data_IF_213782047568
#
_entry.id   IF_213782047568
#
_cell.length_a   1.000
_cell.length_b   1.000
_cell.length_c   1.000
_cell.angle_alpha   90.00
_cell.angle_beta   90.00
_cell.angle_gamma   90.00
#
_symmetry.space_group_name_H-M   'P 1'
#
loop_
_entity.id
_entity.type
_entity.pdbx_description
1 polymer ?
#
# COMPACT_ATOMS: atom_id res chain seq x y z
N UNK A 1 2.36 -17.67 13.51
CA UNK A 1 1.59 -16.45 13.39
C UNK A 1 1.10 -15.72 14.51
N UNK A 2 2.42 -15.09 14.99
CA UNK A 2 2.45 -14.45 16.25
C UNK A 2 3.35 -13.60 16.87
N UNK A 3 3.57 -12.52 15.12
CA UNK A 3 4.27 -11.41 15.60
C UNK A 3 4.01 -10.24 15.92
N UNK A 4 2.45 -10.26 16.07
CA UNK A 4 1.49 -9.11 16.63
C UNK A 4 0.73 -9.08 17.81
N UNK A 5 1.85 -9.09 18.78
CA UNK A 5 0.76 -9.35 19.94
C UNK A 5 1.05 -8.58 20.83
N UNK A 6 2.00 -7.51 20.50
CA UNK A 6 2.37 -6.40 21.31
C UNK A 6 1.99 -5.40 20.68
N UNK A 7 0.59 -5.45 20.41
CA UNK A 7 -0.38 -4.54 19.50
C UNK A 7 -0.91 -3.31 20.54
N UNK A 8 -1.13 -3.55 21.93
CA UNK A 8 -2.34 -3.11 22.58
C UNK A 8 -1.67 -1.41 23.20
N UNK A 9 -0.30 -1.41 23.41
CA UNK A 9 0.20 -0.46 24.03
C UNK A 9 0.63 0.31 22.96
N UNK A 10 0.68 0.49 21.16
CA UNK A 10 0.89 0.90 20.14
C UNK A 10 -0.48 1.79 19.90
N UNK A 11 -1.34 1.10 19.71
CA UNK A 11 -2.32 1.41 19.80
C UNK A 11 -2.95 2.38 20.64
N UNK A 12 -3.28 2.27 21.83
CA UNK A 12 -3.30 3.32 22.94
C UNK A 12 -2.35 4.03 22.89
N UNK A 13 -1.01 4.67 22.35
CA UNK A 13 -0.16 5.70 22.22
C UNK A 13 -0.70 6.44 20.68
N UNK A 14 -1.18 5.85 19.78
CA UNK A 14 -1.93 6.18 18.96
C UNK A 14 -2.88 7.18 18.80
N UNK A 15 -3.96 5.82 19.09
CA UNK A 15 -5.56 6.80 19.89
C UNK A 15 -4.83 8.22 20.43
N UNK A 16 -4.27 7.67 21.48
CA UNK A 16 -3.95 9.01 22.70
C UNK A 16 -3.41 10.06 22.17
N UNK A 17 -2.30 10.34 21.22
CA UNK A 17 -1.64 11.22 19.98
C UNK A 17 -2.62 11.82 18.52
N UNK A 18 -3.56 10.78 18.53
CA UNK A 18 -4.89 11.28 18.12
C UNK A 18 -5.69 12.14 18.54
N UNK A 19 -6.03 11.78 19.85
CA UNK A 19 -6.96 12.90 20.15
C UNK A 19 -6.57 14.24 21.23
N UNK A 20 -4.91 14.35 21.05
CA UNK A 20 -4.44 15.38 21.03
C UNK A 20 -3.82 15.91 20.01
N UNK A 21 -4.27 15.86 19.17
CA UNK A 21 -4.00 16.50 17.41
C UNK A 21 -5.34 16.77 17.82
N UNK A 22 -6.72 16.09 17.73
CA UNK A 22 -7.80 16.83 17.52
C UNK A 22 -8.25 17.51 18.56
N UNK A 23 -7.49 17.67 19.47
CA UNK A 23 -7.68 18.76 20.59
C UNK A 23 -7.33 20.01 20.60
N UNK A 24 -5.74 19.77 20.12
CA UNK A 24 -5.41 21.08 19.29
C UNK A 24 -6.25 22.05 18.92
N UNK A 25 -6.25 21.02 17.43
CA UNK A 25 -6.75 21.67 16.93
C UNK A 25 -8.27 22.22 17.20
N UNK A 26 -8.91 21.51 17.71
CA UNK A 26 -10.59 22.51 17.97
C UNK A 26 -9.78 23.71 19.04
N UNK A 27 -9.41 23.38 19.78
CA UNK A 27 -8.56 24.75 20.83
C UNK A 27 -8.02 25.70 20.30
N UNK A 28 -7.29 25.33 18.56
CA UNK A 28 -6.81 26.70 18.21
C UNK A 28 -7.78 27.10 17.14
N UNK A 29 -9.23 26.29 16.67
CA UNK A 29 -10.35 26.88 16.19
C UNK A 29 -10.71 28.23 17.00
N UNK A 30 -10.90 27.83 18.52
CA UNK A 30 -11.90 28.30 19.44
C UNK A 30 -11.31 29.59 19.40
N UNK A 31 -9.60 29.77 19.51
CA UNK A 31 -9.26 30.81 19.90
C UNK A 31 -8.70 32.32 18.46
N UNK A 32 -8.70 31.75 17.49
CA UNK A 32 -8.89 32.03 16.20
C UNK A 32 -9.93 32.84 15.69
N UNK A 33 -11.38 31.61 15.88
CA UNK A 33 -12.78 32.50 15.58
C UNK A 33 -13.08 33.26 16.99
N UNK A 34 -12.53 33.06 17.93
CA UNK A 34 -12.60 34.56 19.07
C UNK A 34 -11.58 35.56 18.98
N UNK A 35 -10.48 35.22 18.22
CA UNK A 35 -10.07 36.65 18.26
C UNK A 35 -10.45 37.92 17.00
N UNK A 36 -10.86 37.44 15.97
CA UNK A 36 -11.33 37.36 14.66
C UNK A 36 -12.74 38.24 15.25
N UNK A 37 -13.60 37.98 16.21
CA UNK A 37 -14.56 39.34 16.51
C UNK A 37 -14.64 40.29 17.64
N UNK A 38 -13.16 39.38 18.51
CA UNK A 38 -13.20 40.65 19.79
C UNK A 38 -12.91 42.15 19.31
N UNK A 39 -12.45 42.61 18.52
CA UNK A 39 -12.63 44.32 18.36
C UNK A 39 -13.91 44.51 17.46
N UNK A 40 -15.00 43.74 17.50
CA UNK A 40 -15.81 44.65 16.28
C UNK A 40 -17.34 44.86 17.83
N UNK A 41 -17.46 46.44 17.30
CA UNK A 41 -18.44 46.80 18.19
C UNK A 41 -19.62 46.64 18.12
N UNK A 42 -19.99 46.40 16.42
CA UNK A 42 -21.58 45.85 15.75
C UNK A 42 -21.76 44.44 16.70
N UNK A 43 -23.36 44.06 16.98
CA UNK A 43 -23.31 42.95 17.80
C UNK A 43 -23.96 42.47 17.15
N UNK A 44 -24.56 42.81 15.91
CA UNK A 44 -25.25 41.76 14.30
C UNK A 44 -23.99 41.24 14.07
N UNK A 45 -24.54 40.13 13.63
CA UNK A 45 -23.80 39.24 13.22
C UNK A 45 -22.25 38.51 13.55
N UNK A 46 -21.88 39.25 14.86
CA UNK A 46 -20.42 38.85 15.95
C UNK A 46 -20.46 36.81 15.60
N UNK A 47 -21.79 36.29 15.91
CA UNK A 47 -21.93 34.81 16.04
C UNK A 47 -21.59 34.16 15.07
N UNK A 48 -22.54 35.08 14.38
CA UNK A 48 -22.63 34.01 12.81
C UNK A 48 -20.81 34.17 11.77
N UNK A 49 -20.29 34.93 12.20
CA UNK A 49 -18.65 35.19 11.98
C UNK A 49 -17.58 34.22 12.35
N UNK A 50 -18.03 34.48 13.94
CA UNK A 50 -17.23 33.53 15.16
C UNK A 50 -17.61 31.98 14.33
N UNK A 51 -18.79 31.30 14.00
CA UNK A 51 -18.98 29.99 13.68
C UNK A 51 -18.51 29.76 12.13
N UNK A 52 -19.01 30.71 11.31
CA UNK A 52 -18.11 30.62 10.12
C UNK A 52 -16.45 30.64 9.92
N UNK A 53 -15.99 31.33 10.49
CA UNK A 53 -14.31 31.12 10.90
C UNK A 53 -13.77 29.78 11.69
N UNK A 54 -14.75 29.72 12.82
CA UNK A 54 -14.58 27.80 13.83
C UNK A 54 -14.83 26.70 12.47
N UNK A 55 -15.83 26.87 11.83
CA UNK A 55 -16.05 25.47 10.73
C UNK A 55 -15.38 25.59 9.96
N UNK A 56 -14.43 27.08 9.46
CA UNK A 56 -13.42 26.84 8.57
C UNK A 56 -12.21 26.58 8.61
N UNK A 57 -11.91 26.76 10.12
CA UNK A 57 -10.62 26.46 10.45
C UNK A 57 -10.24 24.80 10.68
N UNK A 58 -12.00 24.23 11.35
CA UNK A 58 -11.99 22.62 11.30
C UNK A 58 -12.34 21.98 10.11
N UNK A 59 -12.21 22.26 8.99
CA UNK A 59 -12.54 21.71 7.77
C UNK A 59 -11.61 20.64 7.20
N UNK A 60 -10.75 20.51 7.32
CA UNK A 60 -9.74 19.52 7.06
C UNK A 60 -10.11 18.58 7.93
N UNK A 61 -9.93 18.28 9.29
CA UNK A 61 -9.80 17.77 10.34
C UNK A 61 -10.96 16.62 10.96
N UNK A 62 -12.05 18.01 10.93
CA UNK A 62 -13.36 17.30 11.65
C UNK A 62 -14.51 18.04 10.22
N UNK A 63 -15.64 16.90 10.43
CA UNK A 63 -16.67 16.75 9.33
C UNK A 63 -17.70 18.05 10.21
N UNK A 64 -17.53 18.68 10.29
CA UNK A 64 -18.35 20.22 11.07
C UNK A 64 -19.30 20.32 10.13
N UNK A 65 -20.13 20.50 9.61
CA UNK A 65 -20.80 21.40 8.54
C UNK A 65 -21.27 22.67 9.66
N UNK A 66 -21.67 23.76 8.91
CA UNK A 66 -21.85 24.87 9.38
C UNK A 66 -23.62 24.81 9.62
N UNK A 67 -24.26 24.49 8.51
CA UNK A 67 -25.67 24.33 9.01
C UNK A 67 -26.11 23.74 10.50
N UNK A 68 -24.99 22.92 10.82
CA UNK A 68 -25.90 22.15 11.96
C UNK A 68 -25.17 23.39 13.44
N UNK A 69 -25.10 24.60 13.01
CA UNK A 69 -24.69 25.49 14.01
C UNK A 69 -25.48 26.58 14.17
N UNK A 70 -26.38 26.48 12.69
CA UNK A 70 -27.41 27.36 12.95
C UNK A 70 -28.56 27.83 13.97
N UNK A 71 -28.24 26.51 14.93
CA UNK A 71 -29.23 27.24 16.33
C UNK A 71 -28.51 28.19 17.10
N UNK A 72 -27.31 27.72 17.20
CA UNK A 72 -26.91 29.11 17.72
C UNK A 72 -26.78 30.74 17.75
N UNK A 73 -26.85 31.01 16.47
CA UNK A 73 -27.43 31.58 15.83
C UNK A 73 -28.47 32.81 16.61
N UNK A 74 -29.05 32.28 16.89
CA UNK A 74 -30.69 32.26 17.47
C UNK A 74 -30.83 32.72 18.91
N UNK A 75 -29.66 32.58 19.66
CA UNK A 75 -29.64 32.84 20.94
C UNK A 75 -29.47 34.15 21.20
N UNK A 76 -30.16 34.75 21.51
CA UNK A 76 -30.21 36.20 22.03
C UNK A 76 -29.38 36.82 23.07
N UNK A 77 -28.83 35.61 24.07
CA UNK A 77 -28.47 35.61 25.05
C UNK A 77 -26.49 35.83 24.86
N UNK A 78 -25.98 35.53 23.60
CA UNK A 78 -24.57 35.18 23.65
C UNK A 78 -24.33 36.29 23.40
N UNK A 79 -23.87 37.16 24.20
CA UNK A 79 -23.45 38.59 24.08
C UNK A 79 -21.95 38.57 24.13
N UNK A 80 -21.48 37.57 25.14
CA UNK A 80 -20.12 37.05 25.72
C UNK A 80 -19.32 36.11 24.71
N UNK A 81 -18.55 36.89 23.63
CA UNK A 81 -17.83 35.88 22.79
C UNK A 81 -16.87 35.51 23.63
N UNK A 82 -16.36 35.46 24.81
CA UNK A 82 -15.04 35.39 25.52
C UNK A 82 -15.42 34.29 26.62
N UNK A 83 -16.79 34.90 26.84
CA UNK A 83 -17.42 33.55 28.21
C UNK A 83 -17.75 32.53 26.88
N UNK A 84 -18.32 32.43 25.62
CA UNK A 84 -18.58 30.90 25.21
C UNK A 84 -17.21 30.58 24.52
N UNK A 85 -16.22 31.11 24.50
CA UNK A 85 -14.60 30.13 23.96
C UNK A 85 -13.95 29.83 25.42
N UNK A 86 -13.89 30.49 26.74
CA UNK A 86 -13.95 29.70 28.01
C UNK A 86 -14.59 28.47 27.85
N UNK A 87 -16.30 28.45 27.90
CA UNK A 87 -16.90 27.84 28.19
C UNK A 87 -16.72 26.28 27.03
N UNK A 88 -16.84 26.71 25.71
CA UNK A 88 -16.10 25.53 24.44
C UNK A 88 -14.73 25.06 25.10
N UNK A 89 -13.81 26.19 25.40
CA UNK A 89 -12.85 25.28 26.06
C UNK A 89 -12.25 24.47 27.05
N UNK A 90 -13.38 24.30 28.19
CA UNK A 90 -13.85 23.63 29.25
C UNK A 90 -14.36 22.59 28.53
N UNK A 91 -15.35 22.83 28.45
CA UNK A 91 -16.01 21.73 27.60
C UNK A 91 -15.15 20.44 26.78
N UNK A 92 -14.32 21.38 26.12
CA UNK A 92 -13.24 20.16 25.38
C UNK A 92 -12.41 19.83 26.33
N UNK A 93 -11.95 20.31 27.18
CA UNK A 93 -11.11 19.49 28.19
C UNK A 93 -11.72 18.80 29.02
N UNK A 94 -12.72 18.89 29.41
CA UNK A 94 -13.68 17.56 30.16
C UNK A 94 -13.90 16.43 29.27
N UNK A 95 -14.70 16.84 27.94
CA UNK A 95 -14.70 15.80 27.10
C UNK A 95 -13.21 14.83 26.58
N UNK A 96 -11.82 15.46 26.47
CA UNK A 96 -10.63 15.23 26.01
C UNK A 96 -10.34 13.87 27.45
N UNK A 97 -10.95 14.52 28.67
CA UNK A 97 -10.37 13.94 29.41
C UNK A 97 -11.43 12.27 29.81
N UNK A 98 -12.88 12.23 29.40
CA UNK A 98 -13.71 11.66 29.39
C UNK A 98 -13.50 10.47 28.21
N UNK A 99 -12.81 11.25 26.72
CA UNK A 99 -12.46 9.78 25.97
C UNK A 99 -11.12 9.45 26.49
N UNK A 100 -10.02 9.72 26.62
CA UNK A 100 -8.82 9.49 27.36
C UNK A 100 -8.55 8.35 28.16
N UNK A 101 -10.13 7.81 29.07
CA UNK A 101 -10.41 7.07 30.04
C UNK A 101 -10.62 6.18 29.14
N UNK A 102 -11.84 6.35 28.30
CA UNK A 102 -12.68 5.38 27.44
C UNK A 102 -11.91 4.67 26.30
N UNK A 103 -10.84 5.31 26.40
CA UNK A 103 -9.33 4.91 25.41
C UNK A 103 -8.87 3.95 26.33
N UNK A 104 -8.81 4.06 27.63
CA UNK A 104 -7.57 3.40 27.89
C UNK A 104 -7.84 2.09 28.07
N UNK A 105 -9.40 1.59 27.98
CA UNK A 105 -9.47 0.04 27.83
C UNK A 105 -9.86 -0.38 26.50
N UNK A 106 -9.43 0.80 25.79
CA UNK A 106 -9.81 0.34 24.08
C UNK A 106 -8.94 -0.59 23.69
N UNK A 107 -9.20 -2.08 22.87
CA UNK A 107 -8.65 -2.38 21.89
C UNK A 107 -8.98 -2.69 20.02
N UNK A 108 -8.46 -3.22 19.32
CA UNK A 108 -8.84 -3.58 18.31
C UNK A 108 -9.92 -4.14 17.96
N UNK A 109 -11.06 -4.80 18.95
CA UNK A 109 -12.30 -5.22 18.88
C UNK A 109 -13.07 -3.94 18.94
N UNK A 110 -13.21 -2.99 19.67
CA UNK A 110 -13.05 -1.53 19.86
C UNK A 110 -13.70 -0.83 18.41
N UNK A 111 -13.18 -0.70 17.70
CA UNK A 111 -13.66 -0.28 16.16
C UNK A 111 -14.93 -0.80 15.52
N UNK A 112 -15.60 -0.52 14.98
CA UNK A 112 -16.76 -1.05 14.41
C UNK A 112 -16.29 -1.62 12.59
N UNK A 113 -15.34 -0.98 12.26
CA UNK A 113 -14.47 -2.36 11.40
C UNK A 113 -13.23 -2.31 11.97
N UNK A 114 -12.17 -2.94 11.67
CA UNK A 114 -10.98 -3.80 12.19
C UNK A 114 -10.10 -2.33 11.29
N UNK A 115 -9.01 -1.75 11.68
CA UNK A 115 -8.58 -0.84 11.01
C UNK A 115 -7.54 -1.49 10.08
N UNK A 116 -6.81 -3.06 10.41
CA UNK A 116 -5.83 -3.96 9.56
C UNK A 116 -7.10 -4.07 8.39
N UNK A 117 -8.23 -4.46 8.46
CA UNK A 117 -9.01 -4.51 7.21
C UNK A 117 -9.48 -3.42 6.50
N UNK A 118 -9.82 -2.26 6.67
CA UNK A 118 -9.55 -1.12 6.23
C UNK A 118 -8.45 -0.86 5.30
N UNK A 119 -7.13 -1.19 5.87
CA UNK A 119 -6.07 -0.60 5.22
C UNK A 119 -5.85 -2.34 4.13
N UNK A 120 -6.14 -3.22 4.23
CA UNK A 120 -6.21 -4.43 3.74
C UNK A 120 -7.01 -4.00 2.41
N UNK A 121 -8.33 -3.37 2.31
CA UNK A 121 -9.03 -2.94 1.64
C UNK A 121 -9.01 -1.67 0.50
N UNK A 122 -8.35 -0.40 1.15
CA UNK A 122 -7.28 0.37 0.60
C UNK A 122 -6.36 -0.03 0.55
N UNK A 123 -5.68 -0.98 0.38
CA UNK A 123 -3.77 -1.65 -0.14
C UNK A 123 -4.20 -2.56 -0.97
N UNK A 124 -5.58 -2.98 -1.67
CA UNK A 124 -5.62 -4.32 -2.33
C UNK A 124 -5.69 -3.88 -3.57
N UNK A 125 -4.78 -3.82 -4.29
CA UNK A 125 -4.51 -3.14 -5.49
C UNK A 125 -5.04 -4.62 -6.67
N UNK A 126 -4.95 -4.38 -7.54
CA UNK A 126 -4.46 -5.63 -8.63
C UNK A 126 -3.98 -7.04 -8.26
N UNK A 127 -4.65 -8.21 -8.25
CA UNK A 127 -4.17 -9.09 -7.71
C UNK A 127 -3.60 -9.95 -8.77
N UNK A 128 -3.93 -9.48 -10.32
CA UNK A 128 -3.11 -10.51 -11.58
C UNK A 128 -1.88 -10.84 -11.60
N UNK A 129 -1.53 -12.19 -11.75
CA UNK A 129 -0.40 -12.53 -11.09
C UNK A 129 0.22 -12.97 -13.10
N UNK A 130 1.42 -12.19 -12.74
CA UNK A 130 2.35 -12.41 -14.32
C UNK A 130 2.32 -13.67 -15.16
N UNK A 131 1.54 -14.16 -16.05
CA UNK A 131 1.50 -15.73 -16.42
C UNK A 131 2.85 -16.76 -16.55
N UNK A 132 3.87 -16.14 -16.36
CA UNK A 132 5.20 -16.37 -16.44
C UNK A 132 6.09 -16.40 -15.12
N UNK A 133 5.99 -14.90 -14.35
CA UNK A 133 6.69 -14.93 -12.99
C UNK A 133 6.13 -15.34 -11.87
N UNK A 134 4.78 -14.96 -11.97
CA UNK A 134 3.73 -14.73 -11.03
C UNK A 134 3.75 -13.55 -10.55
N UNK A 135 4.77 -12.55 -10.88
CA UNK A 135 4.50 -11.48 -9.85
C UNK A 135 3.17 -10.81 -9.91
N UNK A 136 2.89 -10.25 -8.79
CA UNK A 136 1.18 -9.52 -8.61
C UNK A 136 1.63 -8.15 -9.36
N UNK A 137 0.49 -7.84 -10.51
CA UNK A 137 0.29 -6.39 -10.72
C UNK A 137 0.74 -5.34 -10.10
N UNK A 138 1.50 -4.39 -10.41
CA UNK A 138 2.09 -3.07 -9.56
C UNK A 138 0.84 -2.04 -9.81
N UNK A 139 -0.69 -2.25 -10.30
CA UNK A 139 -1.87 -1.27 -10.37
C UNK A 139 -2.26 -0.74 -8.87
N UNK A 140 -2.61 0.07 -7.96
CA UNK A 140 -3.46 0.22 -7.22
C UNK A 140 -4.29 -0.30 -7.16
N UNK A 141 -5.33 -0.22 -8.38
CA UNK A 141 -6.94 -0.35 -8.52
C UNK A 141 -7.37 -1.49 -8.36
N UNK A 142 -8.03 -2.28 -8.06
CA UNK A 142 -8.54 -3.33 -8.13
C UNK A 142 -9.71 -3.87 -9.51
N UNK A 143 -9.66 -4.79 -10.65
CA UNK A 143 -10.04 -4.58 -11.24
C UNK A 143 -10.26 -3.46 -12.55
N UNK A 144 -9.00 -3.01 -12.29
CA UNK A 144 -8.45 -1.46 -13.65
C UNK A 144 -8.37 -1.84 -15.38
N UNK A 145 -8.76 -1.05 -15.89
CA UNK A 145 -8.74 -1.28 -17.12
C UNK A 145 -7.26 -1.29 -18.09
N UNK A 146 -7.38 -1.59 -19.30
CA UNK A 146 -5.72 -1.81 -19.61
C UNK A 146 -4.92 -2.93 -19.34
N UNK A 147 -3.81 -2.83 -19.77
CA UNK A 147 -2.73 -4.41 -19.20
C UNK A 147 -2.00 -3.90 -18.04
N UNK A 148 -2.19 -5.15 -17.76
CA UNK A 148 -1.24 -5.37 -16.90
C UNK A 148 0.06 -5.21 -16.48
N UNK A 149 0.67 -4.34 -15.82
CA UNK A 149 1.98 -4.51 -15.84
C UNK A 149 3.02 -5.03 -14.29
N UNK A 150 4.07 -5.14 -14.05
CA UNK A 150 4.43 -5.17 -12.95
C UNK A 150 6.49 -4.15 -13.67
N UNK A 151 6.69 -3.15 -12.52
CA UNK A 151 8.03 -2.63 -12.77
C UNK A 151 9.44 -3.59 -12.40
N UNK A 152 9.25 -4.74 -11.59
CA UNK A 152 10.26 -5.74 -11.87
C UNK A 152 9.78 -7.48 -11.99
N UNK A 153 10.05 -8.24 -13.01
CA UNK A 153 9.67 -9.09 -12.88
C UNK A 153 10.69 -9.66 -12.11
N UNK A 154 10.73 -11.25 -11.76
CA UNK A 154 11.41 -12.51 -11.16
C UNK A 154 11.59 -13.60 -12.01
N UNK A 155 12.56 -14.05 -11.63
CA UNK A 155 13.02 -15.20 -12.36
C UNK A 155 12.05 -16.35 -12.54
N UNK A 156 11.91 -16.92 -13.55
CA UNK A 156 10.76 -17.68 -13.59
C UNK A 156 11.12 -19.38 -12.73
N UNK A 157 12.33 -19.34 -12.79
CA UNK A 157 12.48 -20.72 -11.85
C UNK A 157 11.63 -20.54 -10.49
N UNK A 158 11.17 -19.38 -9.80
CA UNK A 158 10.26 -19.48 -9.13
C UNK A 158 9.06 -19.98 -9.51
N UNK A 159 8.66 -20.05 -10.60
CA UNK A 159 7.29 -20.59 -10.62
C UNK A 159 7.54 -21.98 -11.92
N UNK A 160 8.79 -22.49 -11.03
CA UNK A 160 9.14 -24.01 -11.63
C UNK A 160 9.47 -24.10 -13.05
N UNK A 161 9.66 -22.97 -13.90
CA UNK A 161 9.42 -22.92 -15.41
C UNK A 161 10.90 -23.88 -15.71
N UNK A 162 11.33 -24.64 -16.46
CA UNK A 162 12.49 -24.98 -17.25
C UNK A 162 12.80 -25.02 -18.56
N UNK A 163 13.98 -25.74 -18.87
CA UNK A 163 14.83 -24.86 -20.43
C UNK A 163 13.85 -26.64 -21.29
N UNK A 164 13.30 -26.49 -22.08
CA UNK A 164 13.03 -27.26 -23.04
C UNK A 164 14.48 -26.97 -24.52
N UNK A 165 14.57 -28.30 -24.94
CA UNK A 165 15.36 -28.44 -25.87
C UNK A 165 14.55 -29.02 -26.87
N UNK A 166 14.76 -28.88 -28.10
CA UNK A 166 14.16 -29.59 -29.83
C UNK A 166 14.67 -30.07 -29.98
N UNK A 167 14.59 -31.08 -30.37
CA UNK A 167 15.95 -31.94 -31.75
C UNK A 167 14.66 -32.41 -32.51
N UNK A 168 14.85 -31.86 -34.12
CA UNK A 168 13.72 -32.08 -34.95
C UNK A 168 12.02 -31.77 -34.59
N UNK A 169 11.14 -33.17 -34.46
CA UNK A 169 10.06 -33.31 -34.21
C UNK A 169 10.00 -33.47 -32.76
N UNK A 170 11.34 -34.49 -31.98
CA UNK A 170 11.23 -34.15 -30.55
C UNK A 170 11.45 -33.09 -29.78
N UNK A 171 10.57 -33.43 -28.29
CA UNK A 171 11.16 -31.85 -27.53
C UNK A 171 11.20 -33.11 -25.86
N UNK A 172 12.43 -32.53 -25.67
CA UNK A 172 12.39 -32.81 -24.11
C UNK A 172 12.74 -31.20 -23.05
N UNK A 173 11.99 -31.88 -21.86
CA UNK A 173 12.36 -30.76 -20.81
C UNK A 173 13.51 -31.57 -20.53
N UNK A 174 14.37 -30.65 -19.71
CA UNK A 174 15.77 -30.45 -19.62
C UNK A 174 16.20 -30.58 -18.19
N UNK A 175 14.59 -30.86 -17.22
CA UNK A 175 14.86 -30.01 -15.86
C UNK A 175 15.76 -29.51 -15.42
N UNK A 176 15.97 -27.94 -15.92
CA UNK A 176 16.91 -27.46 -15.46
C UNK A 176 16.23 -26.00 -15.26
N UNK A 177 16.32 -25.18 -14.75
CA UNK A 177 15.05 -24.31 -13.60
C UNK A 177 15.59 -22.73 -15.01
N UNK A 178 14.94 -21.91 -15.32
CA UNK A 178 15.05 -21.09 -15.84
C UNK A 178 15.06 -19.51 -15.41
N UNK A 179 16.38 -19.23 -15.11
CA UNK A 179 16.89 -18.32 -14.22
C UNK A 179 16.56 -16.79 -14.63
N UNK A 180 16.22 -16.72 -16.11
CA UNK A 180 16.21 -15.96 -16.75
C UNK A 180 14.59 -14.73 -15.73
N UNK A 181 14.75 -13.41 -16.25
CA UNK A 181 12.91 -12.75 -15.79
C UNK A 181 12.59 -12.66 -17.16
N UNK A 182 11.33 -12.19 -16.87
CA UNK A 182 10.63 -11.91 -18.07
C UNK A 182 10.85 -11.01 -18.84
N UNK A 183 11.09 -10.01 -18.69
CA UNK A 183 11.72 -8.68 -19.21
C UNK A 183 13.23 -9.33 -20.47
N UNK A 184 13.92 -10.02 -19.98
CA UNK A 184 15.22 -10.37 -20.52
C UNK A 184 14.68 -11.61 -21.63
N UNK A 185 14.19 -12.11 -21.50
CA UNK A 185 13.13 -12.92 -22.23
C UNK A 185 12.65 -12.53 -23.19
N UNK A 186 11.86 -11.06 -23.05
CA UNK A 186 11.30 -10.86 -24.05
C UNK A 186 12.12 -9.89 -24.75
N UNK A 187 13.29 -9.50 -24.60
CA UNK A 187 14.28 -8.68 -25.02
C UNK A 187 15.43 -10.01 -26.36
N UNK A 188 15.31 -11.22 -25.90
CA UNK A 188 16.03 -12.26 -26.37
C UNK A 188 15.07 -13.03 -27.74
N UNK A 189 16.00 -13.77 -27.75
CA UNK A 189 15.73 -15.13 -29.14
C UNK A 189 14.93 -16.15 -28.70
N UNK A 190 14.19 -16.45 -27.68
CA UNK A 190 14.19 -17.44 -26.82
C UNK A 190 12.81 -17.97 -27.53
N UNK A 191 11.97 -18.52 -26.92
CA UNK A 191 10.52 -19.18 -27.27
C UNK A 191 10.32 -19.48 -25.59
N UNK A 192 8.82 -19.62 -25.53
CA UNK A 192 8.10 -20.74 -24.74
C UNK A 192 7.15 -21.20 -25.58
N UNK A 193 6.46 -22.40 -24.85
CA UNK A 193 5.52 -23.72 -25.47
C UNK A 193 4.23 -22.40 -24.59
N UNK A 194 3.40 -22.17 -25.66
CA UNK A 194 2.34 -22.04 -24.96
C UNK A 194 1.14 -23.19 -24.49
N UNK A 195 0.10 -22.53 -24.11
CA UNK A 195 -0.31 -23.73 -23.29
C UNK A 195 -1.52 -24.76 -24.53
N UNK A 196 -1.38 -23.72 -25.92
CA UNK A 196 -1.68 -24.62 -26.77
C UNK A 196 -1.38 -25.60 -27.87
N UNK A 197 0.03 -25.71 -27.07
CA UNK A 197 1.16 -26.23 -27.67
C UNK A 197 2.24 -25.84 -28.48
N UNK A 198 2.35 -24.77 -28.95
CA UNK A 198 2.42 -24.07 -29.70
C UNK A 198 3.52 -23.27 -29.40
N UNK A 199 5.07 -23.17 -29.96
CA UNK A 199 6.12 -22.73 -29.59
C UNK A 199 5.84 -21.18 -30.69
N UNK A 200 6.18 -20.35 -29.42
CA UNK A 200 5.76 -18.76 -29.48
C UNK A 200 7.48 -18.43 -29.00
N UNK A 201 7.72 -16.69 -29.59
CA UNK A 201 8.92 -15.71 -29.45
C UNK A 201 8.13 -15.16 -28.24
N UNK A 202 9.33 -15.11 -27.33
CA UNK A 202 8.89 -14.15 -26.03
C UNK A 202 8.94 -13.18 -26.59
N UNK A 203 9.30 -12.57 -27.36
CA UNK A 203 9.09 -11.03 -28.41
C UNK A 203 7.57 -10.73 -28.31
N UNK A 204 6.80 -11.91 -29.08
CA UNK A 204 5.48 -11.69 -29.75
C UNK A 204 4.76 -12.82 -28.55
N UNK A 205 4.91 -12.76 -27.24
CA UNK A 205 4.08 -13.66 -26.46
C UNK A 205 2.68 -13.59 -26.42
N UNK A 206 2.12 -12.01 -27.14
CA UNK A 206 0.93 -11.70 -26.90
C UNK A 206 0.24 -12.37 -27.58
N UNK A 207 0.89 -13.18 -28.97
CA UNK A 207 -0.20 -13.83 -29.95
C UNK A 207 -0.32 -15.28 -29.14
N UNK A 208 0.20 -15.29 -28.20
CA UNK A 208 -0.59 -17.05 -27.54
C UNK A 208 -1.93 -16.69 -26.47
N UNK A 209 -2.67 -15.32 -26.98
CA UNK A 209 -3.30 -15.06 -26.34
C UNK A 209 -3.66 -15.11 -24.99
N UNK A 210 -4.75 -14.71 -24.33
CA UNK A 210 -5.05 -14.54 -22.35
C UNK A 210 -4.52 -15.70 -22.26
N UNK A 211 -4.04 -15.79 -21.01
CA UNK A 211 -3.69 -14.50 -20.32
C UNK A 211 -2.34 -13.54 -20.72
N UNK A 212 -1.40 -14.43 -21.30
CA UNK A 212 -0.43 -13.59 -22.09
C UNK A 212 -0.75 -12.14 -22.76
N UNK A 213 -1.53 -12.23 -23.75
CA UNK A 213 -2.24 -11.08 -24.23
C UNK A 213 -2.17 -9.38 -23.59
N UNK A 214 -3.33 -9.56 -22.18
CA UNK A 214 -3.27 -9.47 -21.31
C UNK A 214 -1.99 -8.21 -20.24
N UNK A 215 -0.87 -8.65 -20.43
CA UNK A 215 0.05 -8.02 -19.85
C UNK A 215 0.86 -7.18 -20.54
N UNK A 216 1.60 -6.02 -19.77
CA UNK A 216 2.55 -5.92 -20.77
C UNK A 216 3.86 -5.73 -20.46
N UNK A 217 4.72 -6.50 -20.91
CA UNK A 217 6.01 -6.91 -20.69
C UNK A 217 7.00 -5.89 -21.20
N UNK A 218 8.03 -4.81 -20.46
CA UNK A 218 9.02 -3.94 -21.30
C UNK A 218 10.30 -5.02 -21.47
N UNK A 219 10.97 -5.03 -22.61
CA UNK A 219 12.27 -5.69 -22.83
C UNK A 219 13.12 -4.83 -22.06
N UNK A 220 14.04 -5.71 -20.96
CA UNK A 220 14.68 -4.96 -19.98
C UNK A 220 15.71 -5.83 -19.82
N UNK A 221 16.70 -6.36 -19.56
CA UNK A 221 18.24 -6.80 -18.70
C UNK A 221 18.54 -7.03 -17.84
N UNK A 222 18.15 -5.72 -17.18
CA UNK A 222 18.90 -5.65 -15.49
C UNK A 222 17.81 -5.95 -14.80
N UNK A 223 18.35 -7.02 -14.32
CA UNK A 223 17.60 -7.85 -13.33
C UNK A 223 18.23 -7.63 -11.74
N UNK A 224 17.47 -7.03 -10.95
CA UNK A 224 17.64 -6.62 -9.50
C UNK A 224 18.77 -8.07 -9.00
N UNK A 225 19.60 -7.13 -8.11
CA UNK A 225 20.33 -7.49 -7.21
C UNK A 225 19.62 -8.80 -6.09
N UNK A 226 18.63 -8.39 -5.70
CA UNK A 226 17.87 -9.20 -5.17
C UNK A 226 17.64 -10.11 -5.66
N UNK A 227 16.97 -10.60 -6.70
CA UNK A 227 16.35 -11.89 -7.05
C UNK A 227 17.93 -12.94 -7.78
N UNK A 228 19.00 -12.02 -7.70
CA UNK A 228 20.45 -12.85 -7.39
C UNK A 228 20.48 -13.74 -6.64
N UNK A 229 20.59 -12.95 -5.59
CA UNK A 229 20.64 -13.23 -4.16
C UNK A 229 19.66 -14.46 -3.56
N UNK A 230 18.41 -14.01 -3.92
CA UNK A 230 17.56 -15.03 -3.65
C UNK A 230 17.50 -16.30 -4.29
N UNK A 231 17.51 -16.30 -5.45
CA UNK A 231 17.59 -17.56 -6.08
C UNK A 231 18.93 -18.47 -5.93
N UNK A 232 19.91 -17.78 -5.84
CA UNK A 232 20.83 -18.27 -4.90
C UNK A 232 21.07 -18.69 -3.39
N UNK A 233 20.61 -18.04 -2.63
CA UNK A 233 19.97 -18.37 -1.23
C UNK A 233 19.50 -19.52 -0.99
N UNK A 234 18.17 -19.66 -1.57
CA UNK A 234 16.99 -20.87 -1.99
C UNK A 234 17.31 -22.09 -2.81
N UNK A 235 18.44 -22.16 -3.81
CA UNK A 235 18.24 -22.92 -4.73
C UNK A 235 18.10 -24.15 -4.13
N UNK A 236 18.78 -24.65 -3.22
CA UNK A 236 18.27 -26.24 -2.71
C UNK A 236 16.83 -26.55 -2.75
N UNK A 237 16.03 -25.40 -1.85
CA UNK A 237 14.71 -25.40 -1.45
C UNK A 237 13.81 -25.45 -2.89
N UNK A 238 14.15 -24.23 -3.80
CA UNK A 238 13.48 -24.43 -5.02
C UNK A 238 13.78 -25.58 -5.94
N UNK A 239 14.74 -26.47 -6.28
CA UNK A 239 15.28 -27.44 -6.57
C UNK A 239 14.31 -28.77 -5.81
N UNK A 240 14.51 -28.61 -4.60
CA UNK A 240 12.98 -29.48 -3.75
C UNK A 240 11.40 -29.48 -4.18
N UNK A 241 11.37 -28.50 -4.18
CA UNK A 241 10.17 -27.79 -4.89
C UNK A 241 9.46 -27.83 -6.05
N UNK A 242 10.63 -27.89 -6.88
CA UNK A 242 9.73 -28.06 -8.54
C UNK A 242 10.15 -29.51 -8.99
N UNK A 243 11.18 -30.26 -7.80
CA UNK A 243 11.92 -31.87 -8.18
C UNK A 243 12.64 -31.22 -10.13
N UNK A 244 13.08 -30.12 -9.64
CA UNK A 244 14.08 -29.87 -10.91
C UNK A 244 15.91 -29.20 -10.51
N UNK A 245 16.56 -28.68 -11.29
CA UNK A 245 18.17 -28.61 -10.99
C UNK A 245 18.36 -27.17 -11.53
N UNK A 246 19.40 -26.43 -10.69
CA UNK A 246 20.12 -25.04 -11.57
C UNK A 246 21.11 -25.55 -12.24
N UNK A 247 21.22 -26.68 -13.29
CA UNK A 247 22.63 -26.96 -13.87
C UNK A 247 22.32 -26.55 -15.66
N UNK A 248 23.19 -26.26 -16.23
CA UNK A 248 23.71 -26.37 -17.70
C UNK A 248 22.75 -24.81 -17.95
N UNK A 249 22.14 -24.60 -18.70
CA UNK A 249 21.32 -23.31 -18.99
C UNK A 249 21.30 -22.56 -17.76
N UNK A 250 20.15 -23.19 -16.93
CA UNK A 250 20.19 -22.95 -15.70
C UNK A 250 20.67 -22.77 -14.45
N UNK A 251 22.49 -23.30 -14.62
CA UNK A 251 22.94 -22.84 -13.59
C UNK A 251 23.60 -21.64 -13.16
N UNK A 252 23.41 -21.38 -11.66
CA UNK A 252 22.84 -20.03 -10.90
C UNK A 252 24.69 -19.67 -10.98
N UNK A 253 24.80 -18.06 -11.88
CA UNK A 253 26.40 -17.68 -11.88
C UNK A 253 27.10 -17.87 -10.56
N UNK A 254 28.17 -18.48 -10.57
CA UNK A 254 29.75 -17.86 -9.00
C UNK A 254 29.20 -16.70 -9.13
N UNK A 255 29.28 -15.29 -9.16
CA UNK A 255 28.68 -14.04 -8.82
C UNK A 255 27.88 -14.08 -7.87
N UNK A 256 26.76 -14.78 -8.15
CA UNK A 256 25.71 -14.37 -7.86
C UNK A 256 25.38 -15.02 -6.37
N UNK A 257 26.47 -15.79 -6.34
CA UNK A 257 26.59 -16.84 -4.75
C UNK A 257 27.48 -15.76 -3.81
N UNK A 258 27.85 -14.94 -4.40
CA UNK A 258 28.93 -13.85 -3.25
C UNK A 258 27.66 -12.40 -2.91
N UNK A 259 26.81 -12.43 -3.50
CA UNK A 259 25.92 -11.44 -3.52
C UNK A 259 25.45 -11.68 -1.64
N UNK A 260 25.66 -10.29 -0.62
CA UNK A 260 25.48 -10.37 0.67
C UNK A 260 23.73 -10.10 0.53
N UNK A 261 23.07 -10.39 1.77
CA UNK A 261 21.89 -9.79 1.91
C UNK A 261 21.41 -8.80 2.28
N UNK A 262 22.78 -8.14 3.13
CA UNK A 262 22.76 -6.54 3.18
C UNK A 262 22.80 -5.99 1.93
N UNK A 263 23.66 -6.50 0.87
CA UNK A 263 24.25 -5.55 -0.24
C UNK A 263 22.74 -6.29 -1.04
N UNK A 264 21.89 -6.75 -1.38
CA UNK A 264 20.99 -7.33 -2.00
C UNK A 264 19.54 -6.35 -1.50
N UNK A 265 19.42 -5.86 -0.21
CA UNK A 265 18.04 -5.58 0.25
C UNK A 265 18.48 -3.69 0.47
N UNK A 266 19.76 -3.25 0.07
CA UNK A 266 20.30 -1.94 0.37
C UNK A 266 19.95 -1.38 -0.97
N UNK A 267 19.25 -2.42 -2.33
CA UNK A 267 19.41 -1.78 -3.61
C UNK A 267 18.03 -2.51 -4.22
N UNK A 268 16.88 -2.12 -2.85
CA UNK A 268 15.98 -2.42 -2.91
C UNK A 268 14.81 -1.08 -2.36
N UNK A 269 16.35 -0.14 -1.05
CA UNK A 269 15.66 1.18 -1.25
C UNK A 269 15.89 2.21 -1.78
N UNK A 270 16.33 2.32 -3.25
CA UNK A 270 16.48 2.46 -4.26
C UNK A 270 15.66 3.01 -5.13
#
# INVERSE_FOLDING_TARGET
>A
REHCLDGTGKLRNFLASSLDHFHNKVRSAISSSTQIVKDRKDREDKISLWLDEFCRELSEVINLPRSDLKGIEHQEEVTDIEFLSRAMAEALDDLKEKLMEELSEADLSSFSRQPHTILAEHFSGCWAQCPFCGTVCTNTMRDHDGDHQVVLHRPQALMGWTWVVRFFFFEFGTHKLVIDICSSLVASNCKFKSDCGRWIPYKRYRDAGPPYSTWNILPDSSMQVYWKWFVSRFSTQLEALYDQKFEGKGKIPESWRRITKQEALSKLDK
#
